data_IF_775597879000
#
_entry.id   IF_775597879000
#
_cell.length_a   1.000
_cell.length_b   1.000
_cell.length_c   1.000
_cell.angle_alpha   90.00
_cell.angle_beta   90.00
_cell.angle_gamma   90.00
#
_symmetry.space_group_name_H-M   'P 1'
#
loop_
_entity.id
_entity.type
_entity.pdbx_description
1 polymer ?
#
# COMPACT_ATOMS: atom_id res chain seq x y z
N UNK A 1 -9.77 7.42 14.73
CA UNK A 1 -9.26 6.41 14.93
C UNK A 1 -7.96 6.77 14.04
N UNK A 2 -6.97 5.80 14.57
CA UNK A 2 -5.41 6.23 13.69
C UNK A 2 -5.28 6.29 12.37
N UNK A 3 -5.91 5.90 11.45
CA UNK A 3 -6.13 5.71 9.78
C UNK A 3 -6.82 7.28 9.54
N UNK A 4 -7.74 7.70 10.37
CA UNK A 4 -8.46 8.99 10.36
C UNK A 4 -7.18 9.83 10.12
N UNK A 5 -6.16 10.40 11.17
CA UNK A 5 -5.52 11.07 10.84
C UNK A 5 -4.40 10.59 9.85
N UNK A 6 -4.36 9.53 8.98
CA UNK A 6 -3.64 9.89 7.84
C UNK A 6 -4.32 10.35 6.63
N UNK A 7 -5.33 10.63 6.73
CA UNK A 7 -6.33 10.58 5.23
C UNK A 7 -6.09 12.44 5.11
N UNK A 8 -6.21 12.67 6.79
CA UNK A 8 -6.02 14.83 6.43
C UNK A 8 -4.45 15.06 5.93
N UNK A 9 -3.26 14.49 6.67
CA UNK A 9 -1.92 14.20 6.07
C UNK A 9 -1.92 14.03 4.69
N UNK A 10 -2.48 13.45 4.42
CA UNK A 10 -2.17 12.57 2.48
C UNK A 10 -2.73 13.68 1.56
N UNK A 11 -3.28 14.88 1.65
CA UNK A 11 -3.59 15.27 0.80
C UNK A 11 -2.35 16.41 0.56
N UNK A 12 -1.42 16.70 1.52
CA UNK A 12 -0.71 17.47 0.97
C UNK A 12 0.88 17.21 0.52
N UNK A 13 1.11 16.13 0.42
CA UNK A 13 2.15 15.55 0.14
C UNK A 13 2.96 14.52 -1.14
N UNK A 14 2.13 14.75 -2.13
CA UNK A 14 2.17 14.35 -3.61
C UNK A 14 3.24 14.56 -4.32
N UNK A 15 4.02 15.22 -3.89
CA UNK A 15 5.52 15.86 -4.62
C UNK A 15 6.71 14.66 -4.61
N UNK A 16 6.24 13.48 -4.25
CA UNK A 16 7.53 12.40 -4.14
C UNK A 16 7.22 11.53 -5.87
N UNK A 17 6.25 11.59 -5.90
CA UNK A 17 6.16 11.01 -7.56
C UNK A 17 5.81 11.93 -8.91
N UNK A 18 6.23 12.86 -8.42
CA UNK A 18 6.04 14.04 -9.65
C UNK A 18 6.91 13.54 -11.27
N UNK A 19 8.14 13.05 -10.89
CA UNK A 19 8.91 12.46 -11.77
C UNK A 19 8.69 11.37 -12.02
N UNK A 20 7.47 10.50 -12.02
CA UNK A 20 7.21 8.91 -12.49
C UNK A 20 6.67 9.32 -13.97
N UNK A 21 7.27 8.83 -14.92
CA UNK A 21 7.21 8.46 -16.01
C UNK A 21 5.60 8.51 -16.76
N UNK A 22 4.74 8.95 -17.32
CA UNK A 22 3.68 9.03 -17.84
C UNK A 22 3.45 7.19 -17.94
N UNK A 23 2.38 7.18 -17.47
CA UNK A 23 1.57 5.25 -17.64
C UNK A 23 1.49 5.24 -19.28
N UNK A 24 1.66 4.08 -19.73
CA UNK A 24 1.37 3.53 -21.04
C UNK A 24 -0.12 3.03 -20.84
N UNK A 25 -0.72 2.23 -21.94
CA UNK A 25 -2.14 1.90 -21.33
C UNK A 25 -1.68 0.11 -21.00
N UNK A 26 -0.56 -0.63 -20.61
CA UNK A 26 -0.45 -1.39 -20.63
C UNK A 26 0.33 -1.73 -19.39
N UNK A 27 0.58 -0.52 -18.15
CA UNK A 27 1.27 -0.04 -17.00
C UNK A 27 0.21 0.22 -15.64
N UNK A 28 0.84 -0.03 -14.76
CA UNK A 28 -0.08 0.49 -13.52
C UNK A 28 1.70 1.17 -12.79
N UNK A 29 1.31 1.70 -12.40
CA UNK A 29 2.03 1.95 -10.53
C UNK A 29 1.34 1.34 -9.50
N UNK A 30 1.44 1.21 -8.20
CA UNK A 30 1.16 0.89 -7.04
C UNK A 30 2.40 2.13 -6.32
N UNK A 31 1.61 3.20 -6.18
CA UNK A 31 2.83 4.13 -5.16
C UNK A 31 2.77 3.88 -3.76
N UNK A 32 3.74 3.65 -3.17
CA UNK A 32 3.90 3.42 -1.51
C UNK A 32 4.49 4.48 -0.64
N UNK A 33 3.23 4.74 0.46
CA UNK A 33 4.05 5.68 1.30
C UNK A 33 4.42 4.88 2.69
N UNK A 34 5.27 4.65 3.04
CA UNK A 34 5.75 4.53 4.27
C UNK A 34 5.54 5.43 5.73
N UNK A 35 4.64 5.59 6.36
CA UNK A 35 4.72 5.84 7.29
C UNK A 35 4.71 5.08 9.05
N UNK A 36 5.49 6.41 9.97
CA UNK A 36 6.07 5.56 11.06
C UNK A 36 5.10 6.41 11.98
N UNK A 37 4.65 5.66 13.35
CA UNK A 37 4.42 6.47 14.63
C UNK A 37 5.42 6.21 15.59
N UNK A 38 6.06 7.39 16.01
CA UNK A 38 6.53 7.29 17.70
C UNK A 38 5.82 6.55 18.71
N UNK A 39 6.39 6.23 19.58
CA UNK A 39 5.72 5.68 20.89
C UNK A 39 4.90 7.07 21.64
N UNK A 40 3.66 6.41 22.18
CA UNK A 40 2.34 7.96 22.63
C UNK A 40 2.67 8.80 21.31
N UNK A 41 3.03 8.36 20.29
CA UNK A 41 2.68 9.99 18.93
C UNK A 41 1.55 9.24 18.33
N UNK A 42 0.33 9.79 18.48
CA UNK A 42 -1.01 9.43 17.31
C UNK A 42 -1.01 9.64 15.98
N UNK A 43 0.60 10.49 15.60
CA UNK A 43 0.60 11.64 14.09
C UNK A 43 1.74 10.80 13.48
N UNK A 44 0.72 10.04 12.61
CA UNK A 44 1.99 9.08 11.65
C UNK A 44 2.91 10.27 10.83
N UNK A 45 4.22 9.98 10.88
CA UNK A 45 5.40 10.70 10.13
C UNK A 45 5.73 10.07 8.77
N UNK A 46 5.25 10.29 7.44
CA UNK A 46 5.94 10.02 6.25
C UNK A 46 7.46 9.74 6.50
N UNK A 47 8.18 8.51 6.36
CA UNK A 47 9.40 7.95 6.68
C UNK A 47 10.35 7.14 5.32
N UNK A 48 9.23 7.14 4.50
CA UNK A 48 9.69 6.64 2.92
C UNK A 48 9.19 6.78 2.21
N UNK A 49 8.82 6.11 0.78
CA UNK A 49 8.30 5.86 -0.49
C UNK A 49 8.51 5.50 -1.04
N UNK A 50 8.13 4.56 -2.23
CA UNK A 50 8.38 3.67 -3.44
C UNK A 50 7.15 2.90 -4.35
N UNK A 51 7.64 2.69 -5.37
CA UNK A 51 6.83 2.32 -6.72
C UNK A 51 7.14 0.93 -6.87
N UNK A 52 5.93 0.48 -7.34
CA UNK A 52 5.89 -0.84 -8.11
C UNK A 52 5.47 -0.95 -9.43
N UNK A 53 5.89 -1.01 -10.75
CA UNK A 53 5.58 -0.43 -11.98
C UNK A 53 5.46 -2.02 -12.16
N UNK A 54 3.87 -2.15 -12.49
CA UNK A 54 3.37 -3.53 -13.40
C UNK A 54 3.35 -3.48 -14.66
N UNK A 55 3.19 -4.37 -15.06
CA UNK A 55 3.06 -4.86 -16.51
C UNK A 55 1.99 -5.49 -16.86
N UNK A 56 0.74 -5.05 -17.48
CA UNK A 56 -0.35 -5.74 -17.82
C UNK A 56 0.11 -6.53 -19.13
N UNK A 57 -0.49 -8.09 -19.06
CA UNK A 57 0.37 -8.43 -20.26
C UNK A 57 -0.81 -8.89 -20.96
N UNK A 58 -2.68 -8.93 -20.74
CA UNK A 58 -3.80 -9.68 -21.59
C UNK A 58 -4.98 -8.84 -20.36
N UNK A 59 -6.00 -9.16 -21.35
CA UNK A 59 -7.43 -8.12 -21.08
C UNK A 59 -8.23 -8.68 -19.82
N UNK A 60 -7.82 -9.84 -19.29
CA UNK A 60 -7.77 -10.50 -17.80
C UNK A 60 -6.85 -10.76 -17.24
N UNK A 61 -6.09 -10.49 -16.23
CA UNK A 61 -5.18 -9.89 -15.80
C UNK A 61 -5.36 -10.29 -13.88
N UNK A 62 -4.72 -10.83 -13.42
CA UNK A 62 -4.32 -11.05 -11.82
C UNK A 62 -3.26 -11.03 -11.88
N UNK A 63 -2.59 -9.86 -11.16
CA UNK A 63 -1.28 -9.57 -9.84
C UNK A 63 -1.80 -9.79 -8.65
N UNK A 64 -1.00 -11.06 -7.95
CA UNK A 64 -0.51 -10.80 -6.57
C UNK A 64 0.58 -9.95 -6.23
N UNK A 65 -0.01 -9.37 -5.21
CA UNK A 65 1.03 -8.90 -4.27
C UNK A 65 1.23 -9.33 -2.85
N UNK A 66 2.40 -9.47 -2.50
CA UNK A 66 2.71 -9.75 -1.45
C UNK A 66 4.15 -9.15 -0.97
N UNK A 67 4.64 -10.12 0.23
CA UNK A 67 6.09 -9.54 0.71
C UNK A 67 6.78 -9.03 -0.06
N UNK A 68 7.21 -9.59 -1.48
CA UNK A 68 8.21 -9.84 -2.61
C UNK A 68 7.71 -8.99 -3.52
N UNK A 69 6.68 -8.02 -3.86
CA UNK A 69 6.54 -7.09 -4.23
C UNK A 69 6.86 -5.79 -3.62
N UNK A 70 6.82 -5.55 -2.44
CA UNK A 70 7.24 -4.52 -1.42
C UNK A 70 8.47 -4.60 -1.16
N UNK A 71 9.19 -5.90 -0.74
CA UNK A 71 10.98 -5.70 -0.66
C UNK A 71 11.37 -5.56 -2.22
N UNK A 72 11.12 -5.62 -3.51
CA UNK A 72 11.49 -5.26 -5.02
C UNK A 72 11.18 -4.06 -4.91
N UNK A 73 9.81 -3.45 -4.58
CA UNK A 73 9.55 -1.29 -4.72
C UNK A 73 11.34 -1.31 -5.09
N UNK A 74 10.57 0.01 -5.85
CA UNK A 74 11.92 0.92 -6.18
C UNK A 74 11.76 2.07 -5.07
N UNK A 75 12.24 1.58 -3.93
CA UNK A 75 12.28 2.76 -2.75
C UNK A 75 13.33 3.60 -2.90
N UNK A 76 12.87 4.95 -2.41
CA UNK A 76 13.47 6.25 -2.26
C UNK A 76 14.72 6.29 -1.38
N UNK A 77 14.82 5.73 -0.13
CA UNK A 77 15.56 5.78 0.35
C UNK A 77 15.71 4.16 1.25
N UNK A 78 16.52 3.15 0.44
CA UNK A 78 17.13 1.92 0.47
C UNK A 78 17.73 1.63 1.59
N UNK A 79 18.83 2.65 2.29
CA UNK A 79 19.33 2.63 3.24
C UNK A 79 18.50 2.40 4.94
N UNK A 80 17.17 2.91 4.88
CA UNK A 80 16.48 2.70 5.43
C UNK A 80 16.31 1.24 6.17
N UNK A 81 15.83 0.73 5.61
CA UNK A 81 15.49 -0.73 5.37
C UNK A 81 16.88 -1.94 6.08
N UNK A 82 18.17 -0.84 6.35
CA UNK A 82 19.02 -1.36 7.19
C UNK A 82 19.01 -1.76 8.37
N UNK A 83 18.49 -0.37 8.70
CA UNK A 83 17.45 0.22 10.09
C UNK A 83 16.69 -0.54 10.56
N UNK A 84 15.60 -1.09 9.82
CA UNK A 84 14.60 -1.98 10.31
C UNK A 84 14.23 -3.08 9.26
N UNK A 85 15.53 -3.69 9.31
CA UNK A 85 15.20 -5.09 8.48
C UNK A 85 14.02 -5.71 8.72
N UNK A 86 13.49 -5.70 9.47
CA UNK A 86 11.94 -6.94 9.62
C UNK A 86 10.61 -6.34 9.50
N UNK A 87 10.82 -4.85 8.92
CA UNK A 87 9.72 -4.00 8.98
C UNK A 87 8.61 -4.76 7.51
N UNK A 88 9.38 -5.74 6.90
CA UNK A 88 8.30 -6.46 5.73
C UNK A 88 7.75 -8.08 6.56
N UNK A 89 8.34 -8.28 7.32
CA UNK A 89 7.50 -9.56 8.00
C UNK A 89 6.51 -9.80 8.28
N UNK A 90 5.41 -8.93 8.62
CA UNK A 90 4.55 -9.08 8.78
C UNK A 90 3.63 -9.21 7.18
N UNK A 91 4.11 -8.50 6.37
CA UNK A 91 3.79 -8.46 5.24
C UNK A 91 3.46 -9.87 4.67
N UNK A 92 2.16 -10.54 3.80
CA UNK A 92 1.66 -11.92 3.89
C UNK A 92 2.79 -12.15 2.58
N UNK A 93 3.38 -13.45 2.41
CA UNK A 93 4.16 -13.87 1.27
C UNK A 93 3.37 -14.44 0.05
N UNK A 94 4.22 -13.52 -0.90
CA UNK A 94 3.25 -13.78 -1.92
C UNK A 94 3.28 -15.74 -2.81
N UNK A 95 2.38 -16.51 -2.71
CA UNK A 95 2.41 -17.96 -3.40
C UNK A 95 1.42 -17.84 -3.70
N UNK A 96 1.64 -19.17 -4.59
CA UNK A 96 -0.10 -20.34 -4.82
C UNK A 96 -1.20 -20.00 -4.53
N UNK A 97 -1.10 -19.64 -3.33
CA UNK A 97 -2.21 -19.71 -2.16
C UNK A 97 -2.35 -18.55 -1.38
N UNK A 98 -1.19 -17.86 -1.51
CA UNK A 98 -1.57 -16.67 -0.67
C UNK A 98 -1.03 -15.13 -1.34
N UNK A 99 -1.60 -14.12 -0.91
CA UNK A 99 -1.03 -13.06 -1.21
C UNK A 99 -1.96 -11.90 -0.14
N UNK A 100 -0.68 -10.62 -0.13
CA UNK A 100 -1.76 -9.76 0.89
C UNK A 100 -3.36 -9.00 0.19
N UNK A 101 -3.04 -8.73 -1.20
CA UNK A 101 -4.06 -8.24 -1.92
C UNK A 101 -3.58 -8.98 -3.38
N UNK A 102 -4.96 -8.36 -4.33
CA UNK A 102 -4.26 -9.01 -5.73
C UNK A 102 -4.99 -7.69 -6.31
N UNK A 103 -4.34 -6.99 -7.86
CA UNK A 103 -4.71 -6.30 -8.74
C UNK A 103 -5.57 -7.18 -10.08
N UNK A 104 -6.85 -7.16 -10.44
CA UNK A 104 -7.75 -7.62 -11.18
C UNK A 104 -8.22 -6.93 -12.28
N UNK A 105 -7.86 -7.42 -13.59
CA UNK A 105 -8.27 -6.70 -14.72
C UNK A 105 -9.47 -7.54 -15.44
N UNK A 106 -10.87 -7.39 -15.03
CA UNK A 106 -11.88 -8.56 -15.39
C UNK A 106 -12.48 -7.35 -16.31
N UNK A 107 -13.06 -7.51 -17.50
CA UNK A 107 -13.85 -6.92 -18.25
C UNK A 107 -13.57 -6.04 -18.23
N UNK A 108 -12.54 -4.94 -18.79
CA UNK A 108 -11.91 -4.12 -19.04
C UNK A 108 -11.95 -2.91 -17.69
N UNK A 109 -12.61 -3.95 -16.35
CA UNK A 109 -12.26 -2.90 -15.18
C UNK A 109 -11.22 -3.45 -14.31
N UNK A 110 -10.66 -2.54 -13.44
CA UNK A 110 -9.65 -2.79 -12.70
C UNK A 110 -10.76 -2.72 -11.03
N UNK A 111 -9.90 -4.04 -10.34
CA UNK A 111 -10.76 -4.08 -9.13
C UNK A 111 -9.28 -4.87 -8.17
N UNK A 112 -9.74 -4.69 -7.03
CA UNK A 112 -8.59 -4.86 -6.37
C UNK A 112 -9.58 -5.77 -5.22
N UNK A 113 -9.26 -7.18 -4.62
CA UNK A 113 -9.30 -8.34 -4.06
C UNK A 113 -8.12 -8.57 -3.19
N UNK A 114 -9.12 -8.65 -1.89
CA UNK A 114 -8.39 -9.22 -0.90
C UNK A 114 -7.52 -10.79 -1.09
N UNK A 115 -6.45 -10.85 -0.59
CA UNK A 115 -5.66 -12.30 -0.77
C UNK A 115 -6.65 -13.44 -0.07
N UNK A 116 -6.89 -14.08 -0.58
CA UNK A 116 -7.44 -15.39 0.02
C UNK A 116 -7.36 -16.12 1.60
N UNK A 117 -5.79 -15.87 2.03
CA UNK A 117 -5.44 -16.18 3.14
C UNK A 117 -4.53 -15.29 3.82
N UNK A 118 -5.97 -13.94 3.65
CA UNK A 118 -4.84 -12.70 3.81
C UNK A 118 -4.91 -12.77 5.67
N UNK A 119 -4.07 -12.75 6.47
CA UNK A 119 -3.77 -12.84 7.85
C UNK A 119 -4.24 -10.94 8.26
N UNK A 120 -3.35 -10.32 8.05
CA UNK A 120 -3.46 -8.87 8.10
C UNK A 120 -4.77 -8.24 7.17
N UNK A 121 -5.75 -7.75 7.50
CA UNK A 121 -6.56 -6.32 7.32
C UNK A 121 -6.11 -6.20 6.53
N UNK A 122 -6.78 -5.22 5.48
CA UNK A 122 -6.17 -4.40 4.45
C UNK A 122 -7.56 -3.57 4.90
N UNK A 123 -7.23 -1.96 4.63
CA UNK A 123 -8.82 -0.78 4.79
C UNK A 123 -8.42 -0.67 3.71
N UNK A 124 -9.60 0.52 2.90
CA UNK A 124 -9.46 1.61 2.02
C UNK A 124 -10.26 2.36 2.54
N UNK A 125 -9.82 4.29 2.34
CA UNK A 125 -10.65 5.01 2.04
C UNK A 125 -11.33 4.71 0.51
N UNK A 126 -12.46 5.84 0.58
CA UNK A 126 -13.26 5.92 -0.91
C UNK A 126 -12.78 7.27 -1.13
N UNK A 127 -13.25 8.11 -2.26
CA UNK A 127 -12.96 9.20 -2.86
C UNK A 127 -14.06 10.16 -2.62
N UNK A 128 -14.90 9.53 -1.84
CA UNK A 128 -16.06 10.79 -1.84
C UNK A 128 -15.89 11.29 -0.42
N UNK A 129 -15.54 12.83 -1.15
CA UNK A 129 -14.84 13.80 -0.08
C UNK A 129 -15.41 13.81 1.51
N UNK A 130 -16.56 13.06 1.78
CA UNK A 130 -17.02 13.19 3.06
C UNK A 130 -17.14 11.66 3.89
N UNK A 131 -16.10 10.81 3.07
CA UNK A 131 -16.15 9.34 3.47
C UNK A 131 -15.08 9.59 4.88
N UNK A 132 -14.94 10.05 5.99
CA UNK A 132 -13.97 9.94 6.52
C UNK A 132 -14.04 7.84 7.31
N UNK A 133 -15.02 7.45 7.23
CA UNK A 133 -14.41 5.86 7.76
C UNK A 133 -13.96 5.05 6.27
N UNK A 134 -12.88 4.49 6.93
CA UNK A 134 -12.11 3.06 6.86
C UNK A 134 -12.74 2.13 6.57
N UNK A 135 -13.05 1.17 5.33
CA UNK A 135 -13.41 0.28 5.14
C UNK A 135 -12.61 -0.51 5.10
N UNK A 136 -13.09 -2.11 5.32
CA UNK A 136 -12.18 -2.92 5.47
C UNK A 136 -12.61 -3.72 3.85
N UNK A 137 -11.37 -4.27 3.43
CA UNK A 137 -11.62 -5.03 2.02
C UNK A 137 -11.68 -6.04 2.13
N UNK A 138 -12.89 -6.42 2.53
CA UNK A 138 -13.64 -8.44 2.15
C UNK A 138 -13.81 -8.95 1.05
N UNK A 139 -14.40 -7.73 -0.07
CA UNK A 139 -14.57 -8.34 -1.29
C UNK A 139 -13.95 -7.19 -2.47
N UNK A 140 -13.82 -8.58 -3.82
CA UNK A 140 -13.52 -7.82 -4.69
C UNK A 140 -14.08 -6.13 -5.19
N UNK A 141 -13.01 -5.44 -5.12
CA UNK A 141 -13.44 -3.88 -4.95
C UNK A 141 -13.52 -2.88 -6.28
N UNK A 142 -13.73 -2.60 -6.93
CA UNK A 142 -13.66 -1.28 -8.17
C UNK A 142 -12.42 -0.37 -7.68
N UNK A 143 -11.42 -0.46 -8.36
CA UNK A 143 -10.23 0.56 -7.79
C UNK A 143 -11.52 2.14 -8.29
N UNK A 144 -12.18 2.61 -8.79
CA UNK A 144 -12.75 4.09 -8.83
C UNK A 144 -13.25 3.82 -7.87
N UNK A 145 -13.78 3.57 -7.14
CA UNK A 145 -13.94 3.64 -5.55
C UNK A 145 -12.83 3.99 -4.68
N UNK A 146 -12.08 3.71 -4.85
CA UNK A 146 -11.03 3.62 -3.61
C UNK A 146 -9.73 4.86 -3.80
N UNK A 147 -9.36 5.61 -3.04
CA UNK A 147 -8.42 6.39 -2.86
C UNK A 147 -7.18 6.03 -2.60
N UNK A 148 -7.32 5.52 -1.09
CA UNK A 148 -5.90 4.05 -0.62
C UNK A 148 -6.50 3.52 0.14
N UNK A 149 -5.34 2.45 -0.60
CA UNK A 149 -5.24 0.98 0.61
C UNK A 149 -4.34 1.32 1.93
N UNK A 150 -4.51 0.55 3.05
CA UNK A 150 -3.90 0.94 4.06
C UNK A 150 -3.89 -0.33 4.89
N UNK A 151 -2.94 -0.99 5.32
CA UNK A 151 -2.32 -1.77 5.94
C UNK A 151 -1.04 -1.41 7.29
N UNK A 152 -1.00 -2.36 8.20
CA UNK A 152 0.24 -1.96 9.20
C UNK A 152 1.19 -2.90 9.06
N UNK A 153 2.13 -2.57 9.43
CA UNK A 153 3.54 -3.69 9.56
C UNK A 153 3.84 -3.24 11.11
N UNK A 154 3.97 -4.25 12.05
CA UNK A 154 4.51 -4.59 13.42
C UNK A 154 5.90 -4.78 13.39
N UNK A 155 6.82 -4.17 13.86
CA UNK A 155 7.86 -4.32 14.14
C UNK A 155 8.01 -4.17 15.31
N UNK A 156 8.94 -5.98 15.96
CA UNK A 156 8.65 -6.12 17.59
C UNK A 156 9.48 -5.60 18.36
N UNK A 157 10.88 -5.43 17.21
CA UNK A 157 12.24 -4.86 18.47
C UNK A 157 12.76 -3.87 17.58
N UNK A 158 12.24 -2.41 17.94
CA UNK A 158 13.10 -1.73 17.79
C UNK A 158 14.82 -1.43 18.79
N UNK A 159 16.06 -1.87 17.85
CA UNK A 159 17.05 -2.09 18.82
C UNK A 159 17.65 -0.81 19.91
N UNK A 160 17.25 0.43 19.40
CA UNK A 160 17.10 1.66 20.01
C UNK A 160 16.02 1.66 21.24
N UNK A 161 14.99 0.93 21.35
CA UNK A 161 14.80 1.04 22.36
C UNK A 161 13.80 -0.21 22.97
N UNK A 162 14.31 -0.85 23.53
CA UNK A 162 14.05 -2.48 24.19
C UNK A 162 12.78 -2.26 24.70
N UNK A 163 11.50 -2.99 24.25
CA UNK A 163 10.26 -3.38 24.66
C UNK A 163 9.33 -2.19 23.95
N UNK A 164 9.32 -1.78 23.06
CA UNK A 164 8.41 -0.65 22.32
C UNK A 164 8.20 -1.09 20.91
N UNK A 165 6.46 -1.25 20.37
CA UNK A 165 6.09 -1.93 19.65
C UNK A 165 5.92 -0.27 18.76
N UNK A 166 7.54 -0.59 17.45
CA UNK A 166 7.31 0.16 16.25
C UNK A 166 6.44 -0.15 15.79
N UNK A 167 5.17 0.96 14.77
CA UNK A 167 4.36 0.61 14.01
C UNK A 167 4.66 1.19 13.21
N UNK A 168 4.72 0.66 11.63
CA UNK A 168 4.88 1.02 10.26
C UNK A 168 3.32 1.18 9.51
N UNK A 169 3.10 2.07 8.71
CA UNK A 169 2.00 1.62 8.00
C UNK A 169 2.16 2.08 6.31
N UNK A 170 1.51 1.42 5.77
CA UNK A 170 1.62 1.52 4.36
C UNK A 170 0.55 2.16 3.51
N UNK A 171 0.34 3.37 3.39
CA UNK A 171 -0.55 3.86 2.44
C UNK A 171 -0.13 3.91 1.13
N UNK A 172 -1.39 2.98 0.51
CA UNK A 172 -0.81 2.68 -0.74
C UNK A 172 -2.08 3.73 -1.88
N UNK A 173 -1.61 3.78 -2.74
CA UNK A 173 -2.53 4.63 -4.04
C UNK A 173 -1.93 3.71 -5.38
N UNK A 174 -2.88 3.54 -6.00
CA UNK A 174 -2.69 2.81 -7.50
C UNK A 174 -2.90 4.40 -8.89
N UNK A 175 -2.19 4.19 -9.24
CA UNK A 175 -2.26 4.78 -11.15
C UNK A 175 -2.43 3.84 -11.86
N UNK A 176 -3.42 4.02 -12.75
CA UNK A 176 -4.19 3.60 -13.77
C UNK A 176 -3.65 4.16 -14.97
N UNK A 177 -3.59 3.48 -16.20
CA UNK A 177 -3.53 4.85 -17.54
C UNK A 177 -4.81 5.03 -16.98
N UNK A 178 -4.50 6.62 -17.78
CA UNK A 178 -6.22 7.31 -17.90
C UNK A 178 -6.37 6.52 -19.28
N UNK A 179 -7.58 5.65 -19.97
CA UNK A 179 -7.64 5.67 -20.97
C UNK A 179 -8.83 7.21 -21.15
N UNK A 180 -8.64 7.11 -22.86
CA UNK A 180 -9.58 8.72 -23.11
C UNK A 180 -11.05 8.30 -22.93
#
# INVERSE_FOLDING_TARGET
SFFKNLNDIADSLDDSFKNLPELTENQIYIKIFLYSTEYLSNIPKKVNSGVIPIRIKNEDFVYKIGREQFIKAYWYETEFFNDYPLIFNSVIPNSKNSAHFQLELKSGEFLIAPGKNSINKIFYSTIEENSKNMIELTESTPLKKIRHLFFESYYPFDRRKIGMDHRFIFRISISVPIGD
#
